data_IF_199184517961
#
_entry.id   IF_199184517961
#
_cell.length_a   1.000
_cell.length_b   1.000
_cell.length_c   1.000
_cell.angle_alpha   90.00
_cell.angle_beta   90.00
_cell.angle_gamma   90.00
#
_symmetry.space_group_name_H-M   'P 1'
#
loop_
_entity.id
_entity.type
_entity.pdbx_description
1 polymer ?
#
# COMPACT_ATOMS: atom_id res chain seq x y z
N UNK A 1 -13.47 -13.07 -16.79
CA UNK A 1 -12.15 -14.02 -16.73
C UNK A 1 -11.90 -14.55 -15.42
N UNK A 2 -11.33 -15.49 -15.47
CA UNK A 2 -11.68 -16.21 -14.04
C UNK A 2 -10.07 -15.90 -12.73
N UNK A 3 -10.58 -15.43 -12.27
CA UNK A 3 -9.27 -15.52 -11.34
C UNK A 3 -8.50 -16.59 -10.50
N UNK A 4 -7.27 -16.34 -10.38
CA UNK A 4 -6.70 -17.47 -9.89
C UNK A 4 -6.41 -17.10 -8.16
N UNK A 5 -5.83 -15.50 -7.77
CA UNK A 5 -5.77 -15.26 -6.41
C UNK A 5 -5.89 -13.67 -6.92
N UNK A 6 -6.23 -12.97 -5.57
CA UNK A 6 -6.31 -11.76 -5.26
C UNK A 6 -4.78 -11.23 -4.43
N UNK A 7 -4.04 -10.54 -5.13
CA UNK A 7 -2.55 -9.45 -4.80
C UNK A 7 -3.28 -7.74 -4.36
N UNK A 8 -2.84 -7.67 -2.57
CA UNK A 8 -2.83 -6.46 -2.20
C UNK A 8 -1.69 -5.72 -1.76
N UNK A 9 -1.96 -4.51 -1.99
CA UNK A 9 -1.20 -3.56 -1.21
C UNK A 9 -2.05 -3.27 0.42
N UNK A 10 -1.00 -2.86 1.18
CA UNK A 10 -1.57 -2.92 2.40
C UNK A 10 -2.06 -0.98 3.04
N UNK A 11 -0.77 -0.65 2.88
CA UNK A 11 -1.48 0.72 3.64
C UNK A 11 -2.01 1.56 2.68
N UNK A 12 -3.20 2.45 2.84
CA UNK A 12 -4.05 3.22 1.80
C UNK A 12 -5.23 1.93 1.08
N UNK A 13 -4.73 0.96 1.60
CA UNK A 13 -5.88 -0.26 0.77
C UNK A 13 -6.26 -1.35 1.48
N UNK A 14 -5.83 -1.92 2.25
CA UNK A 14 -6.52 -2.69 3.17
C UNK A 14 -7.24 -1.97 4.83
N UNK A 15 -6.17 -0.84 4.88
CA UNK A 15 -6.14 -0.57 6.02
C UNK A 15 -5.78 1.03 5.72
N UNK A 16 -6.45 2.10 6.90
CA UNK A 16 -5.98 3.62 6.63
C UNK A 16 -4.78 3.61 7.98
N UNK A 17 -3.57 3.49 7.55
CA UNK A 17 -2.76 4.17 8.12
C UNK A 17 -2.31 5.03 8.63
N UNK A 18 -3.16 6.25 7.69
CA UNK A 18 -3.27 7.88 7.43
C UNK A 18 -2.62 8.72 9.00
N UNK A 19 -3.95 8.47 9.74
CA UNK A 19 -3.96 8.69 11.02
C UNK A 19 -2.66 8.62 11.83
N UNK A 20 -1.88 7.29 11.79
CA UNK A 20 -0.53 6.90 12.80
C UNK A 20 0.74 7.38 11.82
N UNK A 21 0.10 7.62 10.09
CA UNK A 21 1.96 8.20 9.72
C UNK A 21 1.90 9.44 10.00
N UNK A 22 0.53 10.33 10.35
CA UNK A 22 0.73 11.55 10.62
C UNK A 22 0.97 11.91 11.89
N UNK A 23 0.64 11.24 13.20
CA UNK A 23 1.45 10.89 14.18
C UNK A 23 3.02 10.82 14.14
N UNK A 24 3.10 9.97 13.88
CA UNK A 24 4.85 9.46 13.55
C UNK A 24 5.39 11.08 12.92
N UNK A 25 5.00 11.09 12.14
CA UNK A 25 5.46 12.26 10.86
C UNK A 25 5.90 13.88 12.24
N UNK A 26 4.79 13.51 12.72
CA UNK A 26 4.78 15.14 13.63
C UNK A 26 5.74 14.40 15.07
N UNK A 27 5.57 13.29 15.40
CA UNK A 27 6.91 13.21 16.23
C UNK A 27 8.67 12.62 15.82
N UNK A 28 8.55 12.36 14.92
CA UNK A 28 10.01 13.13 13.64
C UNK A 28 10.37 14.31 13.59
N UNK A 29 9.24 15.11 13.35
CA UNK A 29 9.70 16.65 12.78
C UNK A 29 10.16 17.31 14.71
N UNK A 30 9.18 16.77 15.72
CA UNK A 30 9.63 17.49 16.44
C UNK A 30 11.58 16.91 17.20
N UNK A 31 11.79 16.04 16.64
CA UNK A 31 12.88 15.68 17.00
C UNK A 31 14.30 16.46 15.70
N UNK A 32 13.96 16.33 14.57
CA UNK A 32 14.93 16.45 13.69
C UNK A 32 14.40 17.91 12.91
N UNK A 33 13.92 18.58 12.95
CA UNK A 33 13.38 19.64 12.42
C UNK A 33 11.79 20.82 13.43
N UNK A 34 12.63 20.98 14.34
CA UNK A 34 11.70 21.87 15.78
C UNK A 34 11.00 22.94 14.97
N UNK A 35 11.27 23.72 14.23
CA UNK A 35 10.95 25.08 13.67
C UNK A 35 10.00 24.68 12.66
N UNK A 36 9.18 23.33 12.47
CA UNK A 36 8.47 22.67 11.33
C UNK A 36 7.12 22.41 12.58
N UNK A 37 7.03 22.48 13.80
CA UNK A 37 6.15 22.28 14.58
C UNK A 37 5.75 23.58 15.57
N UNK A 38 4.23 23.22 16.14
CA UNK A 38 3.41 23.97 16.37
C UNK A 38 2.69 24.91 15.57
N UNK A 39 2.56 26.27 15.75
CA UNK A 39 2.12 26.87 14.00
C UNK A 39 2.80 26.70 13.00
N UNK A 40 4.15 26.83 13.26
CA UNK A 40 4.80 26.28 11.71
C UNK A 40 4.42 24.59 11.38
N UNK A 41 3.83 24.00 11.98
CA UNK A 41 3.52 22.30 11.60
C UNK A 41 3.02 22.85 9.65
N UNK A 42 3.41 22.35 9.59
CA UNK A 42 2.99 21.98 7.55
C UNK A 42 1.70 21.62 7.21
N UNK A 43 1.09 22.19 6.47
CA UNK A 43 -0.44 21.93 6.49
C UNK A 43 -1.10 20.87 6.01
N UNK A 44 0.02 20.00 5.45
CA UNK A 44 -0.40 18.54 4.84
C UNK A 44 -0.11 17.36 5.98
N UNK A 45 0.11 17.58 7.19
CA UNK A 45 -0.07 17.25 8.82
C UNK A 45 -1.33 17.31 9.43
N UNK A 46 -2.00 18.80 8.76
CA UNK A 46 -3.22 19.57 9.69
C UNK A 46 -4.50 18.27 9.44
N UNK A 47 -4.75 17.30 8.23
CA UNK A 47 -5.48 16.73 8.22
C UNK A 47 -5.33 15.33 7.02
N UNK A 48 -6.31 14.27 7.08
CA UNK A 48 -5.87 13.20 6.39
C UNK A 48 -6.16 13.56 4.93
N UNK A 49 -6.85 14.25 4.51
CA UNK A 49 -7.13 14.96 3.26
C UNK A 49 -6.09 15.54 2.80
N UNK A 50 -5.41 16.61 3.63
CA UNK A 50 -4.37 17.17 3.32
C UNK A 50 -3.05 15.61 2.70
N UNK A 51 -2.91 15.37 4.12
CA UNK A 51 -1.90 14.22 3.47
C UNK A 51 -1.99 13.43 3.00
N UNK A 52 -2.88 13.04 2.14
CA UNK A 52 -3.41 12.27 0.85
C UNK A 52 -2.62 12.84 -0.48
N UNK A 53 -3.47 14.36 -0.40
CA UNK A 53 -2.62 15.21 -1.15
C UNK A 53 -1.23 15.39 -1.38
N UNK A 54 -0.52 15.40 -0.42
CA UNK A 54 0.78 15.51 -0.66
C UNK A 54 1.42 13.67 -0.82
N UNK A 55 1.32 12.91 -0.30
CA UNK A 55 1.40 11.72 -0.38
C UNK A 55 1.63 10.94 -2.09
N UNK A 56 -0.04 11.73 -2.85
CA UNK A 56 0.27 11.24 -3.69
C UNK A 56 0.96 12.14 -4.99
N UNK A 57 0.82 13.51 -4.70
CA UNK A 57 1.33 14.05 -5.47
C UNK A 57 2.99 14.13 -5.29
N UNK A 58 3.62 13.75 -4.32
CA UNK A 58 5.30 13.43 -4.51
C UNK A 58 5.73 12.28 -5.17
N UNK A 59 6.62 12.24 -5.56
CA UNK A 59 7.44 11.11 -6.49
C UNK A 59 7.87 9.91 -5.57
N UNK A 60 8.30 10.40 -4.24
CA UNK A 60 8.77 9.65 -3.49
C UNK A 60 8.72 10.29 -1.70
N UNK A 61 9.19 9.53 -0.59
CA UNK A 61 9.22 10.12 0.65
C UNK A 61 9.82 11.00 0.76
N UNK A 62 11.22 10.98 -0.13
CA UNK A 62 12.11 12.33 0.29
C UNK A 62 11.17 13.60 -0.47
N UNK A 63 10.87 13.71 -1.76
CA UNK A 63 10.54 14.82 -2.22
C UNK A 63 9.53 15.15 -1.27
N UNK A 64 8.15 14.20 -0.55
CA UNK A 64 7.47 14.61 0.45
C UNK A 64 7.68 15.46 1.06
N UNK A 65 9.25 14.74 2.17
CA UNK A 65 9.96 15.89 3.21
C UNK A 65 10.49 17.02 3.05
N UNK A 66 10.87 17.19 1.83
CA UNK A 66 11.48 18.61 1.29
C UNK A 66 10.53 19.54 0.87
N UNK A 67 10.04 19.04 -0.26
CA UNK A 67 9.30 20.05 -0.93
C UNK A 67 7.94 20.49 -0.37
N UNK A 68 7.14 19.51 0.26
CA UNK A 68 5.77 19.06 1.11
C UNK A 68 5.73 19.81 2.56
N UNK A 69 6.28 18.91 3.26
CA UNK A 69 7.40 19.42 4.94
C UNK A 69 7.56 20.72 5.07
N UNK A 70 8.56 20.91 3.42
CA UNK A 70 9.59 21.85 4.09
C UNK A 70 11.08 21.74 5.61
N UNK A 71 11.09 20.10 4.83
CA UNK A 71 12.56 19.96 5.81
C UNK A 71 13.37 19.90 4.59
N UNK A 72 15.30 20.34 5.09
CA UNK A 72 16.55 20.61 4.95
C UNK A 72 16.69 19.28 4.02
N UNK A 73 17.72 18.70 3.10
CA UNK A 73 18.09 17.43 2.96
C UNK A 73 18.70 16.38 4.07
N UNK A 74 19.54 17.45 4.93
CA UNK A 74 19.97 16.59 6.11
C UNK A 74 19.20 16.30 7.24
N UNK A 75 18.02 16.93 7.04
CA UNK A 75 16.57 16.75 7.88
C UNK A 75 15.78 15.32 7.60
N UNK A 76 15.76 15.44 6.33
CA UNK A 76 14.87 14.39 5.72
C UNK A 76 15.37 13.04 5.65
N UNK A 77 17.19 13.02 5.90
CA UNK A 77 17.54 11.84 5.95
C UNK A 77 17.54 11.50 7.37
N UNK A 78 18.08 12.33 8.03
CA UNK A 78 17.44 11.84 9.52
C UNK A 78 15.93 11.37 9.97
N UNK A 79 15.52 11.97 9.37
CA UNK A 79 13.95 11.57 9.83
C UNK A 79 13.81 10.56 9.22
N UNK A 80 14.33 10.16 8.03
CA UNK A 80 13.72 8.68 7.30
C UNK A 80 14.84 7.74 8.50
N UNK A 81 16.06 7.56 8.80
CA UNK A 81 16.42 6.68 9.65
C UNK A 81 15.96 6.84 10.83
N UNK A 82 14.35 7.51 11.15
CA UNK A 82 14.06 7.27 12.61
C UNK A 82 12.51 6.81 12.16
N UNK A 83 12.30 7.11 11.36
CA UNK A 83 10.66 6.07 10.53
C UNK A 83 10.24 4.67 11.45
N UNK A 84 11.12 3.75 10.41
CA UNK A 84 10.93 2.28 11.52
C UNK A 84 10.47 2.21 12.77
N UNK A 85 11.58 3.08 13.88
CA UNK A 85 11.53 2.82 15.32
C UNK A 85 10.61 3.46 15.57
N UNK A 86 9.71 4.81 15.08
CA UNK A 86 8.09 5.49 15.74
C UNK A 86 7.13 4.65 15.35
N UNK A 87 7.49 4.21 13.82
CA UNK A 87 6.54 3.13 13.13
C UNK A 87 6.30 2.00 14.54
N UNK A 88 7.42 1.50 14.87
CA UNK A 88 6.60 0.37 15.46
C UNK A 88 6.38 0.88 17.11
N UNK A 89 6.91 2.16 17.65
CA UNK A 89 6.83 2.40 19.08
C UNK A 89 4.97 3.34 19.18
N UNK A 90 4.74 3.83 17.82
CA UNK A 90 3.36 4.61 17.60
C UNK A 90 2.08 3.84 18.27
N UNK A 91 1.22 4.15 19.10
CA UNK A 91 0.20 3.15 19.99
C UNK A 91 -1.12 3.67 18.74
N UNK A 92 -1.06 4.72 17.68
CA UNK A 92 -2.40 5.10 17.24
C UNK A 92 -2.59 3.98 16.67
N UNK A 93 -3.82 3.66 16.72
CA UNK A 93 -4.87 2.60 15.73
C UNK A 93 -4.57 2.75 14.02
N UNK A 94 -4.72 1.48 13.71
CA UNK A 94 -4.72 1.47 12.42
C UNK A 94 -5.52 0.36 11.85
N UNK A 95 -6.80 1.06 11.55
CA UNK A 95 -7.91 0.49 11.26
C UNK A 95 -7.85 0.16 9.66
N UNK A 96 -9.36 -1.41 9.36
CA UNK A 96 -9.44 -1.52 8.33
C UNK A 96 -10.20 -0.40 7.79
N UNK A 97 -10.08 -0.16 6.31
CA UNK A 97 -11.47 0.57 5.65
C UNK A 97 -12.95 0.02 6.03
N UNK A 98 -13.48 0.51 5.98
CA UNK A 98 -15.17 0.24 6.05
C UNK A 98 -15.72 -0.80 5.06
N UNK A 99 -15.87 -1.88 5.17
CA UNK A 99 -16.73 -2.94 4.25
C UNK A 99 -15.61 -4.06 3.82
N UNK A 100 -14.11 -3.11 3.96
CA UNK A 100 -13.17 -4.31 3.60
C UNK A 100 -13.07 -5.80 4.10
N UNK A 101 -13.35 -6.32 5.52
CA UNK A 101 -13.43 -7.17 5.77
C UNK A 101 -14.49 -8.16 5.75
N UNK A 102 -15.96 -7.40 4.67
CA UNK A 102 -17.05 -8.05 3.92
C UNK A 102 -16.17 -8.77 2.32
N UNK A 103 -15.20 -7.38 1.79
CA UNK A 103 -14.92 -8.11 0.70
C UNK A 103 -13.99 -9.23 1.02
N UNK A 104 -13.18 -9.17 1.86
CA UNK A 104 -11.83 -10.27 1.78
C UNK A 104 -12.57 -11.33 2.74
N UNK A 105 -13.86 -11.71 3.58
CA UNK A 105 -14.69 -13.09 3.76
C UNK A 105 -15.28 -13.65 2.19
N UNK A 106 -16.24 -12.71 1.91
CA UNK A 106 -16.94 -13.31 0.71
C UNK A 106 -16.20 -13.71 -0.78
N UNK A 107 -14.82 -13.25 -0.70
CA UNK A 107 -13.88 -13.94 -1.61
C UNK A 107 -12.88 -14.64 -1.56
N UNK A 108 -12.82 -15.41 0.20
CA UNK A 108 -12.13 -15.99 0.27
C UNK A 108 -11.63 -17.67 -0.16
N UNK A 109 -12.52 -18.28 -0.87
CA UNK A 109 -12.10 -19.07 -1.53
C UNK A 109 -11.39 -18.36 -2.77
N UNK A 110 -11.16 -17.52 -3.01
CA UNK A 110 -9.19 -17.46 -3.53
C UNK A 110 -8.58 -17.21 -2.73
N UNK A 111 -7.29 -17.45 -2.82
CA UNK A 111 -6.15 -17.23 -2.20
C UNK A 111 -5.72 -15.57 -2.27
N UNK A 112 -5.36 -15.27 -0.96
CA UNK A 112 -5.33 -13.80 -1.16
C UNK A 112 -3.55 -13.91 -1.02
N UNK A 113 -2.96 -12.57 -1.02
CA UNK A 113 -1.54 -12.18 -1.34
C UNK A 113 -1.35 -11.07 -0.71
N UNK A 114 -0.44 -10.35 0.05
CA UNK A 114 -0.27 -9.03 0.34
C UNK A 114 1.79 -8.84 -0.11
N UNK A 115 0.93 -7.96 -0.81
CA UNK A 115 2.81 -7.32 -1.37
C UNK A 115 2.78 -6.04 -0.63
N UNK A 116 3.75 -5.35 0.29
CA UNK A 116 3.65 -4.29 0.89
C UNK A 116 5.39 -3.81 1.22
N UNK A 117 4.91 -2.48 1.46
CA UNK A 117 6.28 -1.47 2.29
C UNK A 117 6.39 -1.48 3.30
N UNK A 118 5.24 -2.26 3.70
CA UNK A 118 5.29 -2.51 5.51
C UNK A 118 5.98 -3.65 6.21
N UNK A 119 6.41 -3.90 7.51
CA UNK A 119 6.81 -5.36 7.87
C UNK A 119 5.89 -6.28 8.12
N UNK A 120 6.57 -7.52 7.73
CA UNK A 120 5.58 -8.54 7.52
C UNK A 120 5.13 -8.65 8.83
N UNK A 121 5.72 -8.57 9.79
CA UNK A 121 5.23 -8.92 11.61
C UNK A 121 3.81 -8.53 11.68
N UNK A 122 4.16 -6.33 11.55
CA UNK A 122 3.05 -5.58 11.65
C UNK A 122 2.08 -6.18 10.55
N UNK A 123 2.02 -6.13 9.52
CA UNK A 123 0.44 -6.83 8.63
C UNK A 123 0.01 -7.89 9.35
N UNK A 124 0.60 -9.06 9.87
CA UNK A 124 0.32 -10.21 10.33
C UNK A 124 -0.86 -10.29 11.28
N UNK A 125 -0.03 -9.17 12.49
CA UNK A 125 -0.67 -8.61 13.88
C UNK A 125 -1.77 -8.02 13.58
N UNK A 126 -1.88 -7.18 12.51
CA UNK A 126 -3.53 -6.34 12.18
C UNK A 126 -4.33 -7.15 11.65
N UNK A 127 -3.75 -8.39 10.31
CA UNK A 127 -5.19 -9.33 9.91
C UNK A 127 -5.71 -10.15 11.10
N UNK A 128 -4.31 -10.67 12.30
CA UNK A 128 -4.85 -11.29 13.31
C UNK A 128 -6.15 -10.87 13.93
N UNK A 129 -5.84 -9.26 14.56
CA UNK A 129 -6.42 -8.63 15.63
C UNK A 129 -7.94 -8.14 14.85
N UNK A 130 -8.04 -8.55 13.41
CA UNK A 130 -9.16 -8.13 12.85
C UNK A 130 -9.84 -9.44 12.10
N UNK A 131 -9.50 -10.37 12.65
CA UNK A 131 -10.23 -11.75 12.46
C UNK A 131 -9.65 -12.32 10.92
N UNK A 132 -9.15 -11.41 10.02
CA UNK A 132 -9.09 -11.77 8.58
C UNK A 132 -8.07 -12.78 8.04
N UNK A 133 -6.65 -13.19 8.75
CA UNK A 133 -5.81 -13.56 8.22
C UNK A 133 -5.93 -15.03 7.73
N UNK A 134 -6.76 -15.66 8.00
CA UNK A 134 -7.30 -17.33 7.32
C UNK A 134 -6.80 -17.08 5.49
N UNK A 135 -7.51 -16.24 4.77
CA UNK A 135 -7.82 -16.17 3.42
C UNK A 135 -5.81 -15.98 2.77
N UNK A 136 -5.22 -14.98 3.67
CA UNK A 136 -4.14 -14.89 3.18
C UNK A 136 -3.20 -15.38 3.15
N UNK A 137 -3.00 -16.45 2.26
CA UNK A 137 -1.71 -17.61 2.01
C UNK A 137 -0.60 -16.94 1.71
N UNK A 138 -0.01 -15.90 1.38
CA UNK A 138 1.51 -15.28 1.15
C UNK A 138 1.29 -13.78 1.89
N UNK A 139 2.23 -13.48 2.46
CA UNK A 139 2.87 -12.02 2.64
C UNK A 139 4.23 -11.60 2.63
N UNK A 140 4.27 -10.48 1.67
CA UNK A 140 5.61 -10.41 1.66
C UNK A 140 5.70 -8.84 2.22
N UNK A 141 6.17 -8.64 2.74
CA UNK A 141 6.37 -7.55 3.37
C UNK A 141 7.89 -6.49 3.18
N UNK A 142 8.65 -5.18 3.71
CA UNK A 142 9.90 -4.83 2.85
C UNK A 142 10.82 -5.71 3.74
N UNK A 143 10.54 -6.41 4.74
CA UNK A 143 11.54 -7.29 5.44
C UNK A 143 11.87 -8.17 4.15
N UNK A 144 10.85 -8.36 3.62
CA UNK A 144 11.30 -9.97 2.56
C UNK A 144 11.87 -9.69 1.39
N UNK A 145 12.02 -8.36 1.45
CA UNK A 145 12.69 -7.87 -0.41
C UNK A 145 14.18 -7.11 -0.04
N UNK A 146 15.00 -7.54 -0.44
CA UNK A 146 16.63 -6.62 -0.76
C UNK A 146 16.57 -5.44 -1.05
N UNK A 147 17.34 -4.83 -0.69
CA UNK A 147 17.50 -3.36 -1.47
C UNK A 147 17.24 -3.57 -3.25
N UNK A 148 16.71 -2.27 -4.09
CA UNK A 148 16.27 -2.47 -5.40
C UNK A 148 15.76 -3.25 -6.00
N UNK A 149 14.71 -4.33 -4.72
CA UNK A 149 13.54 -4.79 -5.54
C UNK A 149 12.45 -4.61 -5.02
N UNK A 150 12.26 -3.26 -4.34
CA UNK A 150 11.09 -2.89 -3.74
C UNK A 150 10.30 -2.28 -5.14
N UNK A 151 8.57 -2.19 -4.80
CA UNK A 151 7.65 -1.46 -5.81
C UNK A 151 8.29 -0.56 -6.41
N UNK A 152 8.22 -0.19 -7.99
CA UNK A 152 7.24 -1.11 -8.63
C UNK A 152 8.05 -2.24 -9.11
N UNK A 153 9.47 -2.77 -8.90
CA UNK A 153 9.71 -3.98 -9.40
C UNK A 153 9.08 -5.55 -8.92
N UNK A 154 8.70 -5.74 -9.83
CA UNK A 154 8.03 -7.46 -9.75
C UNK A 154 8.61 -8.38 -8.47
N UNK A 155 9.62 -8.21 -8.20
CA UNK A 155 9.68 -9.32 -7.08
C UNK A 155 9.12 -9.77 -6.20
N UNK A 156 8.07 -8.49 -5.01
CA UNK A 156 8.04 -9.38 -4.12
C UNK A 156 6.22 -9.95 -4.61
N UNK A 157 6.28 -9.65 -5.92
CA UNK A 157 4.70 -10.25 -6.49
C UNK A 157 5.09 -11.17 -7.07
N UNK A 158 6.14 -11.81 -7.80
CA UNK A 158 6.31 -13.27 -7.90
C UNK A 158 6.21 -14.10 -6.46
N UNK A 159 7.74 -13.88 -5.76
CA UNK A 159 7.58 -14.68 -4.59
C UNK A 159 6.46 -14.63 -3.72
N UNK A 160 5.02 -13.78 -3.90
CA UNK A 160 3.71 -14.02 -3.50
C UNK A 160 3.44 -14.99 -4.09
N UNK A 161 3.18 -14.62 -5.42
CA UNK A 161 2.25 -15.91 -6.58
C UNK A 161 3.08 -17.14 -6.34
N UNK A 162 4.63 -17.38 -5.78
CA UNK A 162 4.81 -18.78 -6.08
C UNK A 162 4.70 -19.24 -5.03
N UNK A 163 4.75 -18.40 -3.69
CA UNK A 163 4.59 -18.61 -2.21
C UNK A 163 3.25 -19.50 -2.16
N UNK A 164 2.11 -19.13 -2.80
CA UNK A 164 0.78 -19.80 -2.99
C UNK A 164 0.57 -20.43 -4.19
N UNK A 165 1.25 -20.76 -5.49
CA UNK A 165 0.89 -21.89 -6.03
C UNK A 165 2.63 -22.56 -6.85
N UNK A 166 3.22 -22.25 -6.13
CA UNK A 166 4.49 -23.38 -6.28
C UNK A 166 5.31 -22.80 -7.61
N UNK A 167 4.30 -21.94 -8.31
CA UNK A 167 5.19 -21.60 -9.51
C UNK A 167 4.04 -20.57 -10.40
N UNK A 168 4.94 -19.41 -10.60
CA UNK A 168 3.79 -18.26 -10.92
C UNK A 168 3.41 -17.94 -12.27
N UNK A 169 4.14 -19.43 -13.38
CA UNK A 169 3.38 -19.13 -14.59
C UNK A 169 1.65 -19.31 -15.05
N UNK A 170 1.07 -18.73 -16.07
CA UNK A 170 -0.34 -18.61 -16.58
C UNK A 170 -1.52 -18.60 -15.44
N UNK A 171 -1.06 -17.31 -14.87
CA UNK A 171 -1.90 -16.75 -13.66
C UNK A 171 -2.91 -16.10 -14.05
N UNK A 172 -3.74 -15.73 -13.50
CA UNK A 172 -5.08 -15.18 -13.58
C UNK A 172 -5.32 -13.92 -12.20
N UNK A 173 -4.08 -12.95 -12.41
CA UNK A 173 -4.45 -12.26 -10.98
C UNK A 173 -5.27 -10.56 -10.91
N UNK A 174 -5.56 -10.18 -10.15
CA UNK A 174 -6.10 -9.41 -9.71
C UNK A 174 -4.64 -8.15 -8.28
N UNK A 175 -4.39 -7.29 -8.79
CA UNK A 175 -3.61 -6.36 -8.03
C UNK A 175 -4.29 -4.94 -7.36
N UNK A 176 -4.51 -4.75 -6.25
CA UNK A 176 -5.49 -3.11 -5.97
C UNK A 176 -4.37 -3.09 -4.82
N UNK A 177 -4.38 -1.38 -5.37
CA UNK A 177 -3.29 -0.65 -4.70
C UNK A 177 -3.74 0.66 -4.77
N UNK A 178 -2.96 1.59 -3.90
CA UNK A 178 -3.90 3.21 -4.50
C UNK A 178 -2.88 3.84 -4.55
N UNK A 179 -1.76 3.51 -4.98
CA UNK A 179 -0.62 4.50 -5.73
C UNK A 179 -0.73 4.04 -7.29
N UNK A 180 -0.13 5.32 -7.92
CA UNK A 180 0.74 4.68 -9.48
C UNK A 180 1.91 4.07 -8.97
N UNK A 181 2.44 3.65 -7.85
CA UNK A 181 3.41 2.90 -8.27
C UNK A 181 2.82 0.95 -8.23
N UNK A 182 1.94 1.40 -7.80
CA UNK A 182 0.93 -0.05 -6.93
C UNK A 182 0.63 -0.88 -9.04
N UNK A 183 -0.08 -0.03 -9.53
CA UNK A 183 -0.73 -0.33 -10.65
C UNK A 183 1.02 -0.23 -11.55
N UNK A 184 1.80 0.42 -11.67
CA UNK A 184 3.55 0.14 -12.55
C UNK A 184 3.75 -1.77 -12.23
N UNK A 185 3.60 -1.96 -10.99
CA UNK A 185 4.01 -3.35 -10.03
C UNK A 185 3.33 -4.13 -10.48
N UNK A 186 2.01 -3.92 -11.11
CA UNK A 186 0.70 -4.94 -12.03
C UNK A 186 1.23 -4.93 -13.29
N UNK A 187 1.75 -4.43 -13.87
CA UNK A 187 2.17 -4.32 -14.89
C UNK A 187 3.67 -5.07 -15.09
N UNK A 188 4.37 -4.99 -14.21
CA UNK A 188 5.90 -5.25 -14.31
C UNK A 188 5.52 -6.93 -13.56
N UNK A 189 4.38 -7.40 -12.57
CA UNK A 189 4.38 -8.52 -12.19
C UNK A 189 3.42 -9.60 -13.79
N UNK A 190 2.99 -8.78 -14.44
CA UNK A 190 2.17 -9.17 -15.84
C UNK A 190 3.38 -9.68 -16.63
N UNK A 191 4.41 -8.70 -16.81
CA UNK A 191 5.43 -8.46 -17.64
C UNK A 191 6.32 -9.70 -17.51
N UNK A 192 6.52 -9.89 -16.33
CA UNK A 192 7.29 -10.83 -15.46
C UNK A 192 6.90 -12.33 -15.74
N UNK A 193 5.95 -12.80 -15.55
CA UNK A 193 4.96 -13.48 -15.76
C UNK A 193 4.96 -14.38 -16.98
N UNK A 194 5.13 -13.19 -17.99
CA UNK A 194 5.03 -13.88 -18.97
C UNK A 194 3.71 -14.20 -19.85
N UNK A 195 4.00 -15.57 -21.01
CA UNK A 195 3.07 -16.34 -21.41
C UNK A 195 1.45 -15.79 -21.41
N UNK A 196 0.54 -16.86 -20.90
CA UNK A 196 -1.06 -16.41 -21.02
C UNK A 196 -1.52 -15.88 -19.75
N UNK A 197 -0.46 -15.49 -18.88
CA UNK A 197 -0.63 -14.56 -17.70
C UNK A 197 -1.49 -13.34 -17.82
N UNK A 198 -2.14 -12.85 -16.79
CA UNK A 198 -2.90 -11.26 -17.17
C UNK A 198 -2.97 -11.28 -15.27
N UNK A 199 -2.52 -9.76 -15.36
CA UNK A 199 -2.83 -9.18 -14.17
C UNK A 199 -3.37 -7.91 -14.14
N UNK A 200 -4.99 -7.95 -14.01
CA UNK A 200 -5.88 -6.83 -14.04
C UNK A 200 -5.31 -5.88 -12.83
N UNK A 201 -4.99 -3.99 -12.68
CA UNK A 201 -4.80 -3.45 -11.61
C UNK A 201 -5.96 -2.52 -11.14
N UNK A 202 -6.15 -2.74 -10.21
CA UNK A 202 -7.55 -2.17 -9.70
C UNK A 202 -6.29 -0.75 -8.75
N UNK A 203 -7.38 0.82 -8.95
CA UNK A 203 -6.97 1.61 -8.38
C UNK A 203 -7.70 1.34 -7.22
N UNK A 204 -7.49 1.47 -5.55
CA UNK A 204 -8.13 1.66 -4.52
C UNK A 204 -8.43 3.45 -4.23
N UNK A 205 -9.24 4.28 -4.80
CA UNK A 205 -9.23 5.51 -4.78
C UNK A 205 -10.37 5.73 -3.68
N UNK A 206 -10.83 4.84 -3.33
CA UNK A 206 -11.21 5.13 -2.04
C UNK A 206 -10.93 6.08 -0.53
N UNK A 207 -9.59 5.39 -0.62
CA UNK A 207 -8.36 5.46 0.00
C UNK A 207 -8.58 7.13 0.13
N UNK A 208 -8.63 7.80 -1.47
CA UNK A 208 -8.58 9.50 -1.59
C UNK A 208 -7.34 9.58 -2.73
N UNK A 209 -6.72 8.66 -2.85
CA UNK A 209 -5.80 8.48 -4.78
C UNK A 209 -7.34 8.88 -5.73
N UNK A 210 -6.04 9.61 -6.33
CA UNK A 210 -6.71 10.14 -7.57
C UNK A 210 -6.07 9.85 -9.10
N UNK A 211 -6.45 8.04 -9.23
CA UNK A 211 -5.77 7.88 -10.45
C UNK A 211 -6.18 8.27 -11.58
N UNK A 212 -7.00 9.53 -11.41
CA UNK A 212 -6.81 10.62 -12.87
C UNK A 212 -6.04 11.64 -13.33
N UNK A 213 -4.70 11.36 -12.23
CA UNK A 213 -3.58 11.79 -12.65
C UNK A 213 -2.33 10.98 -12.42
N UNK A 214 -2.61 9.90 -12.71
CA UNK A 214 -1.45 8.70 -13.15
C UNK A 214 -1.37 8.63 -14.24
N UNK A 215 0.36 9.17 -14.88
CA UNK A 215 0.85 8.39 -15.85
C UNK A 215 0.75 7.07 -16.45
N UNK A 216 0.57 6.12 -15.32
CA UNK A 216 0.48 4.86 -15.75
C UNK A 216 -1.30 4.52 -15.09
N UNK A 217 -2.06 4.17 -16.00
CA UNK A 217 -4.03 4.10 -16.14
C UNK A 217 -3.96 2.60 -15.50
N UNK A 218 -4.56 2.55 -14.31
CA UNK A 218 -5.25 1.12 -13.92
C UNK A 218 -6.86 0.39 -15.03
N UNK A 219 -6.27 -0.95 -15.00
CA UNK A 219 -7.97 -1.46 -15.62
C UNK A 219 -8.87 -0.98 -14.86
N UNK A 220 -9.41 -0.54 -13.49
CA UNK A 220 -10.59 -0.30 -12.50
C UNK A 220 -9.86 0.73 -12.02
N UNK A 221 -11.08 1.25 -11.65
CA UNK A 221 -11.24 2.39 -10.63
C UNK A 221 -12.34 2.45 -9.48
N UNK A 222 -11.98 1.86 -7.96
CA UNK A 222 -12.57 1.73 -7.14
C UNK A 222 -12.93 3.04 -6.53
N UNK A 223 -13.70 3.58 -6.38
CA UNK A 223 -14.02 4.79 -5.31
C UNK A 223 -14.60 4.49 -4.24
N UNK A 224 -14.82 3.49 -4.04
CA UNK A 224 -16.21 3.00 -3.09
C UNK A 224 -15.64 1.05 -2.41
N UNK A 225 -15.60 1.12 -1.30
CA UNK A 225 -15.26 -0.66 -1.32
C UNK A 225 -16.70 -1.19 -2.30
N UNK A 226 -17.77 -0.79 -2.21
CA UNK A 226 -18.70 -1.55 -2.69
C UNK A 226 -18.08 -1.35 -4.24
N UNK A 227 -17.83 -0.64 -5.17
CA UNK A 227 -17.41 -0.55 -6.37
C UNK A 227 -16.13 -1.77 -6.51
N UNK A 228 -15.06 -1.92 -5.97
CA UNK A 228 -13.70 -3.05 -5.24
C UNK A 228 -14.72 -4.06 -5.53
N UNK A 229 -15.77 -3.97 -4.56
CA UNK A 229 -16.41 -5.87 -4.44
C UNK A 229 -17.30 -6.28 -6.00
N UNK A 230 -17.64 -5.00 -6.38
CA UNK A 230 -18.35 -5.28 -7.80
C UNK A 230 -17.45 -5.64 -9.07
N UNK A 231 -16.07 -5.01 -9.03
CA UNK A 231 -14.94 -5.52 -9.78
C UNK A 231 -14.41 -6.60 -9.59
N UNK A 232 -14.11 -7.46 -8.40
CA UNK A 232 -13.86 -8.76 -7.61
C UNK A 232 -15.24 -9.49 -8.64
N UNK A 233 -16.19 -9.22 -8.13
CA UNK A 233 -17.25 -9.74 -8.31
C UNK A 233 -17.74 -10.42 -9.73
N UNK A 234 -17.33 -9.29 -10.81
CA UNK A 234 -16.78 -9.50 -12.47
C UNK A 234 -16.18 -10.54 -13.03
N UNK A 235 -15.17 -10.91 -12.04
CA UNK A 235 -13.55 -11.73 -12.16
C UNK A 235 -13.48 -13.07 -11.64
N UNK A 236 -14.67 -13.27 -10.65
CA UNK A 236 -14.83 -14.63 -10.20
C UNK A 236 -16.07 -15.61 -10.68
#
# INVERSE_FOLDING_TARGET
MKLDAILWDYDGTLVNSVPKNIEITKAILAIVAPHLTGDNLPKYLHSEANYHYANHAAKNWQELYVDYYGMSHDEMLKAGGLWAEHQEKNQTPVTLFEGIDGVIKEFAQLPHGICSQNSQSNIRRVLSDNGISAPFKSIVGYDDVSNGHQKPDAYSGIKCVESIFGHAENRQLMYIGDHEADTQFARNIKQQLGGQSKVIAVAAAYSGAMPERWSVQPDYVARTVDELFSIIAQHT
#
